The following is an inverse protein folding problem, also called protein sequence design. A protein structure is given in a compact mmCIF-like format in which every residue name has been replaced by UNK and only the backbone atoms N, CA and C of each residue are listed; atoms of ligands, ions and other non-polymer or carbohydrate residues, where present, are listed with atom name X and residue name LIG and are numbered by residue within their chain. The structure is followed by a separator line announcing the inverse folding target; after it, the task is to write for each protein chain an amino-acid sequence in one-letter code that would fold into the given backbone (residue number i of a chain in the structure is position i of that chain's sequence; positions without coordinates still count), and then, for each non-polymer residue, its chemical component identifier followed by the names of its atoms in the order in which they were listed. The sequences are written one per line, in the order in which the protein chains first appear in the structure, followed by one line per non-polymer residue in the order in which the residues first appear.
data_IF_454759531606
#
_entry.id   IF_454759531606
#
_cell.length_a   1.000
_cell.length_b   1.000
_cell.length_c   1.000
_cell.angle_alpha   90.00
_cell.angle_beta   90.00
_cell.angle_gamma   90.00
#
_symmetry.space_group_name_H-M   'P 1'
#
loop_
_entity.id
_entity.type
_entity.pdbx_description
1 polymer ?
#
# COMPACT_ATOMS: atom_id res chain seq x y z
N UNK A 1 -15.17 -11.58 34.45
CA UNK A 1 -14.79 -11.30 34.23
C UNK A 1 -14.72 -11.26 33.41
N UNK A 2 -14.26 -11.18 32.39
CA UNK A 2 -14.45 -11.14 31.54
C UNK A 2 -13.99 -10.15 31.72
N UNK A 3 -13.96 -10.05 31.24
CA UNK A 3 -13.71 -8.41 30.36
C UNK A 3 -12.29 -8.90 30.06
N UNK A 4 -11.75 -9.61 30.44
CA UNK A 4 -10.91 -9.21 29.21
C UNK A 4 -10.98 -9.62 27.65
N UNK A 5 -11.72 -10.13 27.61
CA UNK A 5 -12.02 -10.75 26.67
C UNK A 5 -12.32 -9.43 25.30
N UNK A 6 -12.79 -8.10 26.29
CA UNK A 6 -12.71 -7.45 25.50
C UNK A 6 -12.12 -6.63 24.77
N UNK A 7 -11.01 -6.71 25.40
CA UNK A 7 -9.68 -5.78 24.62
C UNK A 7 -9.23 -6.33 23.39
N UNK A 8 -9.97 -7.60 23.15
CA UNK A 8 -9.14 -8.68 22.19
C UNK A 8 -9.95 -7.88 20.90
N UNK A 9 -11.15 -7.51 21.40
CA UNK A 9 -11.48 -6.86 19.72
C UNK A 9 -10.78 -5.74 19.02
N UNK A 10 -10.13 -4.61 20.38
CA UNK A 10 -9.58 -3.62 19.75
C UNK A 10 -8.53 -4.11 18.93
N UNK A 11 -7.66 -4.99 18.90
CA UNK A 11 -7.19 -5.59 18.11
C UNK A 11 -6.80 -6.27 17.14
N UNK A 12 -8.17 -6.28 16.44
CA UNK A 12 -8.54 -6.82 15.10
C UNK A 12 -7.76 -5.89 14.04
N UNK A 13 -7.21 -6.94 13.21
CA UNK A 13 -6.53 -6.17 12.33
C UNK A 13 -7.77 -5.93 10.98
N UNK A 14 -7.80 -5.31 10.07
CA UNK A 14 -7.92 -5.05 8.89
C UNK A 14 -7.82 -4.96 7.73
N UNK A 15 -8.16 -5.94 6.70
CA UNK A 15 -8.10 -6.36 5.24
C UNK A 15 -8.30 -5.35 4.50
N UNK A 16 -7.81 -4.56 3.24
CA UNK A 16 -8.14 -4.05 2.70
C UNK A 16 -7.18 -4.30 1.20
N UNK A 17 -8.49 -3.97 -0.10
CA UNK A 17 -7.62 -4.57 -1.34
C UNK A 17 -7.36 -3.09 -1.84
N UNK A 18 -6.06 -2.91 -2.16
CA UNK A 18 -6.23 -1.21 -2.89
C UNK A 18 -5.47 -1.70 -4.68
N UNK A 19 -5.63 -0.81 -5.06
CA UNK A 19 -5.18 -0.60 -6.80
C UNK A 19 -4.08 0.16 -6.86
N UNK A 20 -3.02 -0.76 -6.81
CA UNK A 20 -1.60 0.06 -6.84
C UNK A 20 -1.18 0.13 -8.40
N UNK A 21 -0.55 1.16 -9.03
CA UNK A 21 -0.05 0.97 -10.52
C UNK A 21 1.67 0.79 -10.36
N UNK A 22 1.64 -0.40 -11.16
CA UNK A 22 3.21 -1.06 -11.09
C UNK A 22 3.59 -1.89 -12.38
N UNK A 23 4.69 -2.57 -13.10
CA UNK A 23 4.77 -3.33 -13.51
C UNK A 23 5.36 -4.49 -13.28
N UNK A 24 6.37 -4.99 -12.56
CA UNK A 24 7.12 -6.07 -12.23
C UNK A 24 7.72 -6.47 -11.31
N UNK A 25 8.13 -7.41 -10.55
CA UNK A 25 9.12 -7.57 -9.35
C UNK A 25 9.88 -6.71 -8.47
N UNK A 26 10.36 -5.52 -9.33
CA UNK A 26 11.10 -4.40 -8.78
C UNK A 26 10.14 -3.78 -8.20
N UNK A 27 8.79 -3.78 -8.89
CA UNK A 27 7.79 -2.61 -8.39
C UNK A 27 7.31 -3.15 -6.94
N UNK A 28 6.94 -4.56 -7.31
CA UNK A 28 6.50 -5.42 -5.75
C UNK A 28 7.15 -5.06 -5.03
N UNK A 29 8.63 -5.04 -4.77
CA UNK A 29 9.31 -4.37 -3.26
C UNK A 29 9.75 -3.43 -3.18
N UNK A 30 9.29 -2.71 -3.92
CA UNK A 30 9.36 -1.35 -4.10
C UNK A 30 7.59 -1.00 -2.92
N UNK A 31 6.78 -1.14 -3.58
CA UNK A 31 5.63 -1.11 -2.84
C UNK A 31 5.54 -2.34 -1.60
N UNK A 32 5.54 -3.03 -1.38
CA UNK A 32 5.77 -3.57 0.10
C UNK A 32 6.61 -3.08 0.72
N UNK A 33 7.94 -2.71 0.48
CA UNK A 33 8.54 -2.60 1.24
C UNK A 33 8.27 -0.72 1.94
N UNK A 34 7.73 0.38 1.16
CA UNK A 34 7.16 1.10 1.54
C UNK A 34 6.09 1.28 2.70
N UNK A 35 5.77 0.55 2.85
CA UNK A 35 4.19 0.37 3.49
C UNK A 35 5.01 -1.25 5.13
N UNK A 36 5.93 -1.42 4.92
CA UNK A 36 6.93 -2.14 5.74
C UNK A 36 6.66 -1.33 7.06
N UNK A 37 5.85 -0.52 7.87
CA UNK A 37 5.81 0.48 8.80
C UNK A 37 5.05 -0.21 10.18
N UNK A 38 4.85 0.27 10.90
CA UNK A 38 4.29 0.40 12.47
C UNK A 38 2.91 0.22 11.82
N UNK A 39 1.97 -0.63 12.29
CA UNK A 39 0.76 -0.94 11.88
C UNK A 39 0.05 -1.60 10.58
N UNK A 40 1.26 -1.96 9.81
CA UNK A 40 0.84 -3.23 9.21
C UNK A 40 1.39 -4.14 9.22
N UNK A 41 0.52 -4.84 9.09
CA UNK A 41 1.25 -6.55 9.99
C UNK A 41 1.87 -7.18 8.35
N UNK A 42 0.59 -6.93 7.12
CA UNK A 42 0.89 -8.35 6.39
C UNK A 42 0.88 -7.03 4.63
N UNK A 43 1.72 -7.35 3.83
CA UNK A 43 1.19 -6.73 1.81
C UNK A 43 1.52 -7.81 1.29
N UNK A 44 0.65 -7.97 0.29
CA UNK A 44 1.20 -8.42 -0.95
C UNK A 44 0.50 -7.91 -2.16
N UNK A 45 1.70 -7.31 -3.01
CA UNK A 45 1.22 -7.01 -3.90
C UNK A 45 1.64 -7.50 -5.59
N UNK A 46 -0.06 -7.68 -6.24
CA UNK A 46 0.20 -8.94 -7.56
C UNK A 46 0.81 -7.75 -8.61
N UNK A 47 1.20 -8.40 -9.42
CA UNK A 47 1.66 -7.57 -10.77
C UNK A 47 1.10 -7.77 -11.86
N UNK A 48 0.48 -8.91 -11.76
CA UNK A 48 -0.81 -8.78 -13.08
C UNK A 48 -2.14 -8.22 -12.53
N UNK A 49 -3.00 -8.40 -11.54
CA UNK A 49 -3.92 -7.72 -10.99
C UNK A 49 -3.75 -6.41 -10.84
N UNK A 50 -2.43 -5.74 -10.21
CA UNK A 50 -2.40 -4.58 -9.61
C UNK A 50 -3.14 -4.42 -8.45
N UNK A 51 -3.27 -5.52 -7.87
CA UNK A 51 -3.86 -4.99 -6.53
C UNK A 51 -3.32 -5.57 -5.64
N UNK A 52 -2.76 -4.82 -4.42
CA UNK A 52 -2.60 -4.78 -3.25
C UNK A 52 -3.18 -5.42 -1.62
N UNK A 53 -3.22 -6.25 -1.13
CA UNK A 53 -3.85 -7.09 -0.08
C UNK A 53 -3.12 -6.84 1.05
N UNK A 54 -3.41 -5.77 1.93
CA UNK A 54 -2.74 -5.46 3.23
C UNK A 54 -3.65 -5.75 4.21
N UNK A 55 -3.20 -6.03 5.34
CA UNK A 55 -3.80 -6.30 6.21
C UNK A 55 -2.92 -5.25 7.41
N UNK A 56 -3.49 -4.05 8.35
CA UNK A 56 -3.10 -3.09 9.27
C UNK A 56 -4.12 -2.85 10.23
N UNK A 57 -3.67 -2.69 11.31
CA UNK A 57 -4.08 -1.99 12.89
C UNK A 57 -4.87 -0.62 11.98
N UNK A 58 -6.27 -0.39 12.49
CA UNK A 58 -6.59 0.44 12.11
C UNK A 58 -6.05 1.95 12.95
N UNK A 59 -6.23 1.39 14.33
CA UNK A 59 -6.10 2.23 15.58
C UNK A 59 -4.40 2.92 15.02
N UNK A 60 -3.60 2.36 14.31
CA UNK A 60 -2.01 3.01 14.24
C UNK A 60 -2.00 3.73 12.74
N UNK A 61 -2.76 3.10 12.08
CA UNK A 61 -2.50 3.62 10.47
C UNK A 61 -3.84 3.33 9.19
N UNK A 62 -4.10 4.45 8.81
CA UNK A 62 -5.39 4.69 7.75
C UNK A 62 -4.55 3.94 6.70
N UNK A 63 -5.97 3.18 5.92
CA UNK A 63 -5.43 2.87 4.41
C UNK A 63 -5.10 4.44 3.29
N UNK A 64 -5.79 5.44 3.41
CA UNK A 64 -5.28 6.86 3.06
C UNK A 64 -3.82 6.96 3.33
N UNK A 65 -3.33 6.75 4.64
CA UNK A 65 -1.80 6.40 4.93
C UNK A 65 -1.21 5.89 4.13
N UNK A 66 -1.61 4.46 4.05
CA UNK A 66 -0.79 3.71 3.23
C UNK A 66 -0.56 3.80 2.03
N UNK A 67 -1.78 4.46 1.34
CA UNK A 67 -1.59 4.83 -0.18
C UNK A 67 -0.74 6.13 -0.59
N UNK A 68 -0.89 7.13 1.00
CA UNK A 68 0.42 8.15 0.20
C UNK A 68 1.73 7.55 0.61
N UNK A 69 2.17 6.69 1.32
CA UNK A 69 3.39 6.01 1.47
C UNK A 69 3.58 5.65 0.25
N UNK A 70 3.22 5.02 -0.48
CA UNK A 70 3.18 4.12 -1.77
C UNK A 70 3.44 5.32 -3.00
N UNK A 71 2.64 6.33 -2.65
CA UNK A 71 2.87 7.19 -3.56
C UNK A 71 3.94 8.18 -3.26
N UNK A 72 4.32 8.21 -2.32
CA UNK A 72 5.79 8.84 -2.03
C UNK A 72 7.04 7.80 -2.39
N UNK A 73 6.80 6.71 -3.18
CA UNK A 73 8.28 6.25 -3.43
C UNK A 73 7.76 5.85 -4.90
N UNK A 74 7.04 6.42 -5.49
CA UNK A 74 6.95 6.96 -6.66
C UNK A 74 5.47 5.61 -7.68
N UNK A 75 4.72 5.20 -6.95
CA UNK A 75 3.45 4.26 -7.00
C UNK A 75 2.52 4.86 -7.03
N UNK A 76 1.29 5.22 -8.47
CA UNK A 76 0.23 6.06 -8.41
C UNK A 76 -0.63 4.45 -7.51
N UNK A 77 -1.94 5.24 -6.39
CA UNK A 77 -2.56 4.35 -6.09
C UNK A 77 -4.31 4.97 -6.36
N UNK A 78 -4.75 3.83 -5.94
CA UNK A 78 -6.31 4.52 -6.47
C UNK A 78 -6.79 5.98 -6.23
N UNK A 79 -6.56 6.39 -4.98
CA UNK A 79 -6.91 7.99 -4.66
C UNK A 79 -5.50 8.85 -4.68
N UNK A 80 -4.64 8.43 -4.47
CA UNK A 80 -3.26 9.27 -4.85
C UNK A 80 -2.30 8.90 -6.08
N UNK A 81 -1.84 10.06 -6.59
CA UNK A 81 -1.16 9.99 -7.81
C UNK A 81 0.80 10.28 -6.98
N UNK A 82 1.45 9.47 -7.29
CA UNK A 82 2.58 9.93 -7.32
C UNK A 82 3.21 11.43 -7.84
N UNK A 83 4.42 11.77 -7.16
CA UNK A 83 4.99 13.14 -7.98
C UNK A 83 5.11 12.70 -9.04
N UNK A 84 5.79 13.41 -10.19
CA UNK A 84 6.40 13.19 -11.43
C UNK A 84 7.44 13.27 -11.25
N UNK A 85 8.09 13.70 -10.25
CA UNK A 85 9.67 13.90 -10.57
C UNK A 85 10.19 12.56 -9.93
N UNK A 86 9.84 11.69 -8.59
CA UNK A 86 9.84 10.57 -8.00
C UNK A 86 9.65 9.66 -8.84
N UNK A 87 8.44 9.75 -9.75
CA UNK A 87 7.90 8.40 -11.16
C UNK A 87 9.07 8.51 -11.86
N UNK A 88 9.57 9.85 -12.28
CA UNK A 88 10.53 9.85 -13.60
C UNK A 88 11.55 8.98 -12.94
N UNK A 89 12.21 8.80 -11.62
CA UNK A 89 13.46 8.38 -11.09
C UNK A 89 13.26 6.91 -10.92
N UNK A 90 12.00 6.09 -11.36
CA UNK A 90 12.01 4.81 -10.99
C UNK A 90 12.51 4.00 -12.16
N UNK A 91 13.67 2.80 -11.61
CA UNK A 91 14.00 2.16 -12.59
C UNK A 91 13.09 2.30 -14.00
N UNK A 92 13.69 1.47 -15.58
CA UNK A 92 13.25 1.79 -16.40
C UNK A 92 12.09 0.50 -16.44
N UNK A 93 12.10 -0.63 -16.15
CA UNK A 93 10.97 -1.57 -15.75
C UNK A 93 9.71 -1.44 -14.87
N UNK A 94 10.37 0.17 -14.02
CA UNK A 94 9.06 -0.06 -13.33
C UNK A 94 8.08 1.88 -14.05
N UNK A 95 8.85 1.98 -14.88
CA UNK A 95 8.09 3.12 -15.39
C UNK A 95 6.74 2.58 -15.74
N UNK A 96 5.59 2.32 -15.25
CA UNK A 96 4.67 1.79 -15.37
C UNK A 96 3.45 2.75 -16.19
N UNK A 97 2.33 2.05 -16.75
CA UNK A 97 1.37 3.12 -17.41
C UNK A 97 0.38 3.62 -16.08
N UNK A 98 0.79 5.22 -16.13
CA UNK A 98 0.50 6.14 -14.94
C UNK A 98 -1.25 5.91 -14.67
N UNK A 99 -1.90 6.60 -13.44
CA UNK A 99 -3.02 6.38 -13.35
C UNK A 99 -3.61 7.40 -13.97
N UNK A 100 -4.73 7.71 -15.16
CA UNK A 100 -5.49 8.17 -15.35
C UNK A 100 -6.15 9.48 -14.34
N UNK A 101 -5.50 10.54 -14.69
CA UNK A 101 -6.14 11.57 -13.87
C UNK A 101 -8.00 12.03 -14.50
N UNK A 102 -8.82 12.53 -13.37
CA UNK A 102 -9.97 12.70 -13.53
C UNK A 102 -10.10 14.24 -13.67
#
# INVERSE_FOLDING_TARGET
MVVSSIFVLGQTAKTDTVKVYGNCGLCKNRIEKAIKVDGVTNAAWDSETKLLVVSYDPAKISNDDIQKDIAAVGHDTEKYSADDKVYKKLPGCCLYERRKKE
#
